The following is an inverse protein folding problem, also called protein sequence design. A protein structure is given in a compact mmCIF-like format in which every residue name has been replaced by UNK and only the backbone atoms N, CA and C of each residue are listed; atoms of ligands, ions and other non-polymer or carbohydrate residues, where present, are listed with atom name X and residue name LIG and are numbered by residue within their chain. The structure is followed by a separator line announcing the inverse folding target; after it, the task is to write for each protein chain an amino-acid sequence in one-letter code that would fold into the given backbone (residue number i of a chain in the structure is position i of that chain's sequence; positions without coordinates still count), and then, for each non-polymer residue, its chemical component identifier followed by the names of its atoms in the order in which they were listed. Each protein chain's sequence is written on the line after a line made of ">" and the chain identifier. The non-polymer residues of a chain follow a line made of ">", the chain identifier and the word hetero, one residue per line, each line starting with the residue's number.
data_IF_974494349105
#
_entry.id   IF_974494349105
#
_cell.length_a   1.000
_cell.length_b   1.000
_cell.length_c   1.000
_cell.angle_alpha   90.00
_cell.angle_beta   90.00
_cell.angle_gamma   90.00
#
_symmetry.space_group_name_H-M   'P 1'
#
loop_
_entity.id
_entity.type
_entity.pdbx_description
1 polymer ?
#
# COMPACT_ATOMS: atom_id res chain seq x y z
N UNK A 1 -7.41 7.87 14.69
CA UNK A 1 -6.58 6.74 15.84
C UNK A 1 -5.28 7.25 15.75
N UNK A 2 -4.56 7.00 17.13
CA UNK A 2 -3.21 7.66 17.02
C UNK A 2 -2.17 6.75 16.12
N UNK A 3 -1.29 7.39 15.15
CA UNK A 3 -0.68 6.50 13.97
C UNK A 3 0.77 5.48 15.75
N UNK A 4 0.48 3.57 15.22
CA UNK A 4 1.38 3.19 15.63
C UNK A 4 2.69 4.16 16.19
N UNK A 5 3.67 3.94 16.86
CA UNK A 5 5.17 4.32 16.68
C UNK A 5 5.51 4.15 15.31
N UNK A 6 5.79 5.27 14.37
CA UNK A 6 6.40 5.13 13.59
C UNK A 6 7.37 3.80 12.73
N UNK A 7 7.91 3.93 13.77
CA UNK A 7 9.13 2.25 13.85
C UNK A 7 8.07 0.99 12.94
N UNK A 8 7.04 1.29 14.11
CA UNK A 8 6.14 -0.60 14.04
C UNK A 8 5.63 -0.41 13.22
N UNK A 9 5.42 1.07 12.79
CA UNK A 9 4.67 1.25 11.09
C UNK A 9 5.56 0.40 10.12
N UNK A 10 6.50 1.02 9.98
CA UNK A 10 7.85 1.30 8.67
C UNK A 10 8.45 -0.64 8.97
N UNK A 11 7.83 -1.13 10.53
CA UNK A 11 8.31 -2.37 10.38
C UNK A 11 7.37 -3.52 10.14
N UNK A 12 5.73 -3.28 9.92
CA UNK A 12 4.78 -3.69 9.66
C UNK A 12 4.79 -3.71 7.87
N UNK A 13 5.64 -2.53 7.36
CA UNK A 13 5.84 -2.24 6.08
C UNK A 13 7.14 -3.52 5.58
N UNK A 14 8.09 -3.41 6.06
CA UNK A 14 9.54 -4.19 5.67
C UNK A 14 9.04 -5.63 5.98
N UNK A 15 8.22 -6.23 7.06
CA UNK A 15 7.63 -7.42 6.63
C UNK A 15 6.66 -7.81 6.65
N UNK A 16 6.18 -6.85 4.98
CA UNK A 16 5.69 -7.64 4.33
C UNK A 16 4.17 -7.20 4.38
N UNK A 17 3.34 -6.63 5.55
CA UNK A 17 2.26 -6.72 5.78
C UNK A 17 1.05 -6.79 4.55
N UNK A 18 2.21 -6.11 3.27
CA UNK A 18 0.84 -5.76 2.37
C UNK A 18 1.66 -6.56 0.92
N UNK A 19 2.20 -7.54 1.00
CA UNK A 19 2.74 -8.56 0.26
C UNK A 19 1.80 -9.09 -0.48
N UNK A 20 0.57 -9.36 0.03
CA UNK A 20 -0.52 -9.99 -0.78
C UNK A 20 -1.25 -9.04 -2.03
N UNK A 21 -1.14 -7.59 -1.70
CA UNK A 21 -1.63 -6.41 -2.82
C UNK A 21 -0.36 -5.71 -3.45
N UNK A 22 1.04 -6.10 -3.47
CA UNK A 22 2.21 -5.16 -4.35
C UNK A 22 3.07 -6.93 -4.25
N UNK A 23 3.79 -6.25 -5.27
CA UNK A 23 4.89 -7.44 -5.27
C UNK A 23 5.48 -7.57 -4.15
N UNK A 24 5.56 -9.06 -3.88
CA UNK A 24 6.32 -9.57 -2.40
C UNK A 24 7.35 -8.94 -2.35
N UNK A 25 7.62 -8.62 -0.82
CA UNK A 25 9.12 -8.60 -0.22
C UNK A 25 10.11 -7.26 -1.17
N UNK A 26 8.81 -6.06 -1.85
CA UNK A 26 9.50 -5.37 -2.60
C UNK A 26 9.16 -3.73 -1.80
N UNK A 27 9.39 -4.01 -0.59
CA UNK A 27 8.90 -3.05 0.19
C UNK A 27 10.36 -2.73 0.95
N UNK A 28 10.73 -1.24 0.88
CA UNK A 28 12.14 -0.61 1.21
C UNK A 28 12.09 0.21 1.81
N UNK A 29 12.49 -0.02 3.16
CA UNK A 29 12.66 1.48 4.28
C UNK A 29 14.15 1.91 3.71
N UNK A 30 13.72 3.27 3.61
CA UNK A 30 15.06 3.90 3.33
C UNK A 30 15.20 5.15 4.65
N UNK A 31 14.36 5.58 5.23
CA UNK A 31 14.59 6.90 6.28
C UNK A 31 13.44 6.50 7.50
N UNK A 32 14.41 6.60 8.56
CA UNK A 32 13.77 6.45 10.27
C UNK A 32 14.05 7.50 10.61
N UNK A 33 13.71 8.78 10.66
CA UNK A 33 13.62 9.95 11.38
C UNK A 33 12.76 10.48 12.61
N UNK A 34 13.86 9.83 13.98
CA UNK A 34 12.81 10.36 15.24
C UNK A 34 12.85 11.53 14.95
N UNK A 35 13.72 12.40 14.70
CA UNK A 35 13.95 13.61 15.05
C UNK A 35 12.00 14.75 14.28
N UNK A 36 12.27 14.46 12.94
CA UNK A 36 11.07 15.35 12.11
C UNK A 36 9.84 14.47 12.02
N UNK A 37 10.03 12.88 12.67
CA UNK A 37 8.86 11.85 12.58
C UNK A 37 8.59 11.76 11.08
N UNK A 38 9.47 11.56 10.60
CA UNK A 38 9.41 11.04 8.94
C UNK A 38 10.22 9.61 8.85
N UNK A 39 8.85 8.93 7.72
CA UNK A 39 9.72 7.44 7.62
C UNK A 39 9.51 7.25 5.92
N UNK A 40 10.68 7.46 5.18
CA UNK A 40 10.07 6.81 3.54
C UNK A 40 10.64 5.94 3.72
N UNK A 41 9.84 5.21 2.44
CA UNK A 41 9.93 3.86 1.77
C UNK A 41 9.61 3.54 0.50
N UNK A 42 10.11 2.77 -0.24
CA UNK A 42 9.75 2.34 -1.61
C UNK A 42 8.78 0.89 -1.71
N UNK A 43 7.86 0.79 -2.68
CA UNK A 43 7.72 -0.40 -2.97
C UNK A 43 7.37 -0.83 -4.32
N UNK A 44 6.95 -1.47 -5.20
CA UNK A 44 6.52 -1.94 -6.44
C UNK A 44 5.14 -2.20 -6.27
N UNK A 45 4.58 -2.08 -7.13
CA UNK A 45 2.64 -2.19 -7.49
C UNK A 45 2.99 -3.57 -8.25
N UNK A 46 1.97 -4.29 -8.26
CA UNK A 46 1.96 -5.17 -9.04
C UNK A 46 1.61 -4.68 -10.85
N UNK A 47 1.22 -4.36 -11.09
CA UNK A 47 1.19 -3.41 -12.55
C UNK A 47 3.00 -2.61 -12.90
N UNK A 48 3.72 -3.12 -11.91
CA UNK A 48 5.13 -2.64 -12.37
C UNK A 48 5.50 -1.36 -12.69
N UNK A 49 4.73 -0.86 -11.27
CA UNK A 49 5.31 0.93 -10.99
C UNK A 49 5.88 0.78 -9.63
N UNK A 50 6.94 1.34 -9.28
CA UNK A 50 8.00 1.57 -8.14
C UNK A 50 7.28 3.39 -7.63
N UNK A 51 6.90 2.76 -6.16
CA UNK A 51 6.46 4.57 -5.91
C UNK A 51 7.00 4.33 -4.54
N UNK A 52 7.58 5.83 -4.28
CA UNK A 52 8.52 5.93 -2.72
C UNK A 52 7.17 7.26 -2.54
N UNK A 53 7.07 6.73 -0.90
CA UNK A 53 6.06 6.60 0.34
C UNK A 53 6.50 7.77 1.44
N UNK A 54 5.92 9.22 1.33
CA UNK A 54 6.34 9.50 2.63
C UNK A 54 5.39 9.08 3.75
N UNK A 55 6.13 8.73 5.17
CA UNK A 55 4.71 8.79 6.15
C UNK A 55 5.40 9.82 7.44
N UNK A 56 4.26 10.86 7.79
CA UNK A 56 4.30 11.23 8.99
C UNK A 56 3.25 10.70 9.92
N UNK A 57 3.35 11.16 11.20
CA UNK A 57 1.97 11.33 12.00
C UNK A 57 1.24 12.20 11.76
N UNK A 58 1.37 13.34 11.24
CA UNK A 58 0.36 14.36 11.12
C UNK A 58 -0.19 14.56 9.81
N UNK A 59 0.69 14.02 8.60
CA UNK A 59 -0.08 14.13 7.10
C UNK A 59 -0.40 12.58 6.47
N UNK A 60 0.34 11.74 7.44
CA UNK A 60 -0.49 10.32 6.72
C UNK A 60 0.71 10.02 5.82
N UNK A 61 0.05 8.84 4.95
CA UNK A 61 1.07 8.71 4.00
C UNK A 61 1.22 9.30 2.26
N UNK A 62 2.18 9.16 1.87
CA UNK A 62 1.89 10.29 0.56
C UNK A 62 3.11 9.73 -0.35
N UNK A 63 2.63 9.87 -1.46
CA UNK A 63 3.59 9.41 -2.66
C UNK A 63 4.69 10.37 -2.87
N UNK A 64 5.53 10.68 -3.48
CA UNK A 64 6.36 11.40 -3.34
C UNK A 64 7.21 11.19 -5.11
N UNK A 65 7.21 10.64 -5.24
CA UNK A 65 7.77 9.81 -6.69
C UNK A 65 7.10 8.76 -6.87
N UNK A 66 7.43 8.21 -8.44
CA UNK A 66 7.01 7.09 -8.95
C UNK A 66 7.39 7.28 -10.53
N UNK A 67 8.15 5.90 -10.72
CA UNK A 67 8.59 5.40 -11.75
C UNK A 67 7.99 4.13 -12.65
N UNK A 68 7.28 4.43 -13.97
CA UNK A 68 6.89 2.96 -14.37
C UNK A 68 8.00 2.39 -14.78
N UNK A 69 8.03 0.39 -14.72
CA UNK A 69 9.02 -0.24 -14.61
C UNK A 69 9.08 -0.82 -15.89
N UNK A 70 8.37 -0.86 -16.89
CA UNK A 70 7.93 -0.95 -18.41
C UNK A 70 7.29 -0.14 -19.10
N UNK A 71 7.30 -0.31 -20.49
CA UNK A 71 6.55 0.45 -21.59
C UNK A 71 5.46 -0.34 -21.42
N UNK A 72 4.85 -1.19 -20.86
CA UNK A 72 3.46 -2.28 -21.05
C UNK A 72 2.74 -1.27 -20.79
N UNK A 73 1.58 -1.27 -21.47
CA UNK A 73 0.08 -0.52 -21.53
C UNK A 73 -0.26 -0.06 -19.44
N UNK A 74 -0.31 -1.47 -18.74
CA UNK A 74 -0.50 -1.44 -17.62
C UNK A 74 0.35 -0.44 -16.69
N UNK A 75 1.61 -0.88 -16.76
CA UNK A 75 2.24 -0.12 -16.15
C UNK A 75 2.51 1.26 -16.32
N UNK A 76 2.13 1.87 -17.48
CA UNK A 76 2.08 3.07 -18.03
C UNK A 76 0.72 4.02 -17.65
N UNK A 77 0.21 3.02 -17.68
CA UNK A 77 -1.46 3.79 -17.71
C UNK A 77 -1.32 4.53 -15.94
N UNK A 78 -0.71 3.07 -14.92
CA UNK A 78 -0.95 3.12 -13.39
C UNK A 78 0.06 4.49 -13.27
N UNK A 79 1.31 4.22 -13.81
CA UNK A 79 2.08 5.61 -13.33
C UNK A 79 1.46 6.58 -13.62
N UNK A 80 0.77 6.74 -14.35
CA UNK A 80 -0.52 8.25 -14.62
C UNK A 80 -1.23 8.54 -13.57
N UNK A 81 -1.79 7.55 -13.18
CA UNK A 81 -2.69 7.41 -11.84
C UNK A 81 -2.23 7.98 -10.94
N UNK A 82 -0.96 7.54 -10.60
CA UNK A 82 0.03 7.53 -9.67
C UNK A 82 0.45 8.97 -9.72
N UNK A 83 0.82 9.70 -10.42
CA UNK A 83 0.93 11.07 -10.64
C UNK A 83 -0.22 12.16 -10.50
N UNK A 84 -1.63 11.67 -10.97
CA UNK A 84 -2.28 12.33 -10.68
C UNK A 84 -2.60 12.25 -8.95
N UNK A 85 -2.10 11.57 -7.68
CA UNK A 85 -1.98 11.54 -6.55
C UNK A 85 -0.82 11.58 -5.83
N UNK A 86 0.18 12.19 -6.46
CA UNK A 86 1.04 12.79 -5.98
C UNK A 86 1.24 13.88 -4.92
N UNK A 87 2.09 13.96 -3.93
CA UNK A 87 1.55 14.88 -3.08
C UNK A 87 0.34 14.86 -2.58
N UNK A 88 -0.68 14.03 -2.22
CA UNK A 88 -1.96 13.71 -2.04
C UNK A 88 -1.62 13.42 -1.09
N UNK A 89 -2.09 13.36 0.34
CA UNK A 89 -1.86 13.39 1.72
C UNK A 89 -3.07 11.84 2.06
N UNK A 90 -2.97 10.97 2.45
CA UNK A 90 -3.64 9.65 3.09
C UNK A 90 -3.90 9.05 4.19
N UNK A 91 -4.61 8.98 4.95
CA UNK A 91 -5.00 8.72 6.17
C UNK A 91 -3.88 6.67 6.79
N UNK A 92 -4.28 6.15 5.85
CA UNK A 92 -3.64 4.89 5.57
C UNK A 92 -3.12 5.15 4.29
N UNK A 93 -2.15 3.42 4.41
CA UNK A 93 -1.68 3.23 2.88
C UNK A 93 -2.42 2.13 2.16
N UNK A 94 -3.74 1.11 2.87
CA UNK A 94 -4.59 0.61 2.18
C UNK A 94 -5.16 1.62 1.35
N UNK A 95 -5.37 2.81 1.99
CA UNK A 95 -6.43 3.63 1.17
C UNK A 95 -5.59 4.51 0.09
N UNK A 96 -4.08 4.88 0.27
CA UNK A 96 -3.60 5.14 -0.18
C UNK A 96 -3.57 4.00 -1.65
N UNK A 97 -3.08 2.59 -1.64
CA UNK A 97 -2.76 2.02 -2.45
C UNK A 97 -4.48 1.01 -3.33
N UNK A 98 -5.43 1.48 -2.51
CA UNK A 98 -6.75 1.27 -3.16
C UNK A 98 -6.93 2.50 -3.90
N UNK A 99 -6.24 3.79 -3.62
CA UNK A 99 -6.13 5.11 -5.04
C UNK A 99 -5.39 4.70 -6.22
N UNK A 100 -4.20 3.93 -5.97
CA UNK A 100 -3.33 4.16 -7.30
C UNK A 100 -3.08 2.98 -7.54
N UNK A 101 -3.19 1.66 -7.11
CA UNK A 101 -3.24 0.51 -8.19
C UNK A 101 -4.82 -0.71 -7.92
N UNK A 102 -4.89 -0.43 -9.39
CA UNK A 102 -6.36 -1.55 -9.61
C UNK A 102 -6.08 -2.72 -8.93
N UNK A 103 -5.00 -3.25 -9.60
CA UNK A 103 -4.63 -4.80 -9.06
C UNK A 103 -4.75 -5.09 -7.48
N UNK A 104 -4.31 -4.11 -6.67
CA UNK A 104 -4.16 -3.75 -5.50
C UNK A 104 -5.83 -3.92 -4.59
N UNK A 105 -6.73 -3.24 -5.39
CA UNK A 105 -8.12 -3.24 -5.25
C UNK A 105 -8.69 -4.87 -5.01
N UNK A 106 -8.60 -4.83 -6.53
CA UNK A 106 -8.84 -6.48 -6.92
C UNK A 106 -8.71 -7.27 -5.54
N UNK A 107 -7.69 -7.06 -5.96
CA UNK A 107 -6.99 -8.31 -4.65
C UNK A 107 -7.43 -8.11 -3.05
N UNK A 108 -7.52 -7.07 -2.65
CA UNK A 108 -8.74 -6.54 -1.51
C UNK A 108 -9.65 -6.85 -1.45
N UNK A 109 -10.39 -6.58 -2.53
CA UNK A 109 -11.78 -7.38 -2.81
C UNK A 109 -12.33 -8.72 -2.52
N UNK A 110 -11.12 -9.89 -3.34
CA UNK A 110 -10.94 -10.49 -3.10
C UNK A 110 -11.02 -10.99 -1.67
N UNK A 111 -10.07 -10.66 -0.64
CA UNK A 111 -9.54 -11.27 0.11
C UNK A 111 -11.16 -11.05 1.08
N UNK A 112 -11.72 -9.68 0.92
CA UNK A 112 -12.76 -9.42 1.65
C UNK A 112 -13.79 -10.07 1.95
N UNK A 113 -13.96 -10.56 0.25
CA UNK A 113 -15.13 -12.06 -0.26
C UNK A 113 -15.12 -13.01 0.38
N UNK A 114 -13.53 -13.75 0.34
CA UNK A 114 -13.12 -14.75 0.74
C UNK A 114 -13.42 -14.86 2.60
N UNK A 115 -13.27 -14.12 3.13
CA UNK A 115 -13.51 -13.48 4.11
C UNK A 115 -15.37 -13.74 4.68
N UNK A 116 -16.01 -12.95 4.38
CA UNK A 116 -17.10 -13.05 4.08
C UNK A 116 -17.66 -14.69 3.71
N UNK A 117 -17.75 -15.24 2.85
CA UNK A 117 -17.85 -16.35 2.42
C UNK A 117 -17.31 -17.41 3.69
N UNK A 118 -16.04 -17.36 4.33
CA UNK A 118 -15.96 -18.26 5.14
C UNK A 118 -16.67 -18.40 6.52
N UNK A 119 -17.49 -16.86 6.98
CA UNK A 119 -18.52 -16.89 7.62
C UNK A 119 -19.71 -17.26 7.54
N UNK A 120 -20.35 -17.58 6.29
CA UNK A 120 -21.19 -17.98 5.68
C UNK A 120 -21.11 -19.43 5.45
N UNK A 121 -20.19 -19.89 5.50
CA UNK A 121 -20.46 -21.67 5.69
C UNK A 121 -20.39 -21.75 7.02
N UNK A 122 -20.01 -21.51 7.85
CA UNK A 122 -20.08 -21.61 9.41
C UNK A 122 -20.96 -21.59 10.29
N UNK A 123 -22.31 -20.90 9.48
CA UNK A 123 -23.52 -20.54 10.06
C UNK A 123 -24.11 -22.18 9.75
N UNK A 124 -24.02 -22.89 8.58
CA UNK A 124 -24.61 -23.68 8.22
C UNK A 124 -24.00 -25.08 8.46
N UNK A 125 -22.79 -25.19 9.32
CA UNK A 125 -22.40 -26.43 9.54
C UNK A 125 -22.63 -26.67 11.21
N UNK A 126 -23.69 -25.93 11.55
CA UNK A 126 -23.81 -25.89 12.91
C UNK A 126 -25.78 -26.20 13.60
N UNK A 127 -26.24 -27.07 12.31
CA UNK A 127 -27.46 -26.81 12.47
C UNK A 127 -27.31 -28.83 12.31
#
# INVERSE_FOLDING_TARGET
>A
MPIRHLSDELDAIANGAFDYGIVPGSATVFIRDKIQNLGRFDLTLLEGVLVVIDVTPSQGYMVTSCSALSSAGLSVSTARTVQSHMNAPFDSLESLLLSISPVFCQRFQQCLFQKLQGHNLNLHANK
#
